data_IF_317122120344
#
_entry.id   IF_317122120344
#
_cell.length_a   1.000
_cell.length_b   1.000
_cell.length_c   1.000
_cell.angle_alpha   90.00
_cell.angle_beta   90.00
_cell.angle_gamma   90.00
#
_symmetry.space_group_name_H-M   'P 1'
#
loop_
_entity.id
_entity.type
_entity.pdbx_description
1 polymer ?
#
# COMPACT_ATOMS: atom_id res chain seq x y z
N UNK A 1 -6.91 -22.13 -0.25
CA UNK A 1 -6.31 -21.24 0.22
C UNK A 1 -5.45 -20.26 -0.42
N UNK A 2 -5.53 -18.85 -0.54
CA UNK A 2 -4.62 -18.29 -1.46
C UNK A 2 -3.82 -17.31 -0.51
N UNK A 3 -2.61 -17.13 -0.70
CA UNK A 3 -1.68 -16.79 -0.61
C UNK A 3 -1.18 -15.51 -1.19
N UNK A 4 -1.13 -14.02 0.10
CA UNK A 4 -0.48 -12.76 -0.50
C UNK A 4 0.91 -12.77 0.14
N UNK A 5 1.62 -11.81 -0.38
CA UNK A 5 2.91 -11.44 -0.15
C UNK A 5 2.46 -9.72 0.63
N UNK A 6 3.17 -9.88 2.14
CA UNK A 6 3.54 -8.83 2.46
C UNK A 6 4.98 -8.33 2.76
N UNK A 7 5.42 -7.38 1.86
CA UNK A 7 6.98 -6.85 2.25
C UNK A 7 7.08 -5.44 3.43
N UNK A 8 7.76 -5.87 3.93
CA UNK A 8 7.91 -4.92 5.08
C UNK A 8 9.90 -5.04 5.45
N UNK A 9 10.13 -4.04 5.89
CA UNK A 9 11.49 -3.23 6.07
C UNK A 9 11.87 -2.99 7.58
N UNK A 10 10.77 -2.62 8.24
CA UNK A 10 11.19 -2.56 9.98
C UNK A 10 12.30 -3.58 10.33
N UNK A 11 11.84 -5.26 10.39
CA UNK A 11 12.78 -5.58 11.37
C UNK A 11 13.92 -5.72 10.81
N UNK A 12 14.60 -5.39 9.71
CA UNK A 12 15.59 -5.56 9.00
C UNK A 12 17.04 -4.70 9.75
N UNK A 13 18.02 -5.83 9.81
CA UNK A 13 18.92 -5.20 10.34
C UNK A 13 19.92 -4.03 9.79
N UNK A 14 19.35 -3.13 8.68
CA UNK A 14 20.09 -2.40 7.99
C UNK A 14 18.45 -1.00 7.96
N UNK A 15 17.31 -1.41 8.40
CA UNK A 15 16.45 -0.55 8.61
C UNK A 15 17.08 0.69 9.92
N UNK A 16 16.79 1.88 9.41
CA UNK A 16 16.63 2.84 10.38
C UNK A 16 15.22 3.98 9.85
N UNK A 17 15.39 4.73 10.24
CA UNK A 17 13.98 5.84 10.36
C UNK A 17 13.51 5.54 8.73
N UNK A 18 14.12 5.44 7.92
CA UNK A 18 14.16 5.79 6.73
C UNK A 18 15.01 4.55 5.65
N UNK A 19 14.14 4.08 4.87
CA UNK A 19 14.64 3.37 3.74
C UNK A 19 14.16 3.81 2.86
N UNK A 20 13.27 3.26 1.68
CA UNK A 20 13.01 3.84 0.68
C UNK A 20 13.18 5.67 0.01
N UNK A 21 12.74 6.41 0.87
CA UNK A 21 13.10 7.61 1.17
C UNK A 21 14.32 8.13 2.11
N UNK A 22 15.20 6.96 2.22
CA UNK A 22 16.65 7.82 2.82
C UNK A 22 17.23 8.96 1.64
N UNK A 23 17.80 9.36 2.30
CA UNK A 23 18.67 10.48 1.35
C UNK A 23 20.34 9.90 0.60
N UNK A 24 20.60 8.83 1.78
CA UNK A 24 21.56 8.05 1.45
C UNK A 24 21.20 7.06 0.16
N UNK A 25 22.03 7.12 -1.72
CA UNK A 25 21.30 6.55 -2.01
C UNK A 25 21.51 5.67 -2.01
N UNK A 26 22.86 4.49 -1.23
CA UNK A 26 23.41 3.31 -1.20
C UNK A 26 22.23 2.49 -0.06
N UNK A 27 21.73 3.40 0.87
CA UNK A 27 20.59 2.88 1.25
C UNK A 27 19.40 2.68 0.43
N UNK A 28 19.07 3.45 -0.09
CA UNK A 28 17.88 3.43 -1.12
C UNK A 28 17.67 2.18 -2.26
N UNK A 29 18.29 2.19 -2.86
CA UNK A 29 18.75 1.40 -3.67
C UNK A 29 19.05 -0.10 -3.07
N UNK A 30 19.77 -0.41 -2.17
CA UNK A 30 19.29 -1.65 -1.28
C UNK A 30 18.00 -1.83 -0.86
N UNK A 31 17.22 -0.90 -0.92
CA UNK A 31 15.72 -1.38 -0.43
C UNK A 31 15.12 -1.25 -2.19
N UNK A 32 15.67 -1.04 -2.97
CA UNK A 32 14.29 -0.88 -4.14
C UNK A 32 15.08 -2.07 -4.60
N UNK A 33 16.02 -2.73 -4.66
CA UNK A 33 16.31 -3.75 -5.20
C UNK A 33 15.74 -5.10 -4.19
N UNK A 34 15.56 -4.74 -2.75
CA UNK A 34 14.73 -5.53 -2.17
C UNK A 34 13.35 -6.11 -2.24
N UNK A 35 12.81 -4.82 -2.66
CA UNK A 35 11.66 -4.33 -2.39
C UNK A 35 11.22 -5.17 -4.42
N UNK A 36 12.16 -5.13 -5.03
CA UNK A 36 12.09 -5.64 -6.87
C UNK A 36 12.15 -6.90 -6.19
N UNK A 37 13.28 -7.80 -5.24
CA UNK A 37 13.29 -9.62 -5.46
C UNK A 37 11.15 -9.46 -4.47
N UNK A 38 11.23 -9.26 -3.94
CA UNK A 38 9.71 -9.46 -2.90
C UNK A 38 9.01 -9.17 -3.86
N UNK A 39 8.81 -8.62 -5.00
CA UNK A 39 7.86 -8.92 -6.26
C UNK A 39 7.90 -9.94 -6.91
N UNK A 40 9.49 -9.84 -7.01
CA UNK A 40 9.21 -11.58 -7.90
C UNK A 40 8.98 -13.29 -7.30
N UNK A 41 9.30 -12.58 -6.02
CA UNK A 41 8.51 -13.45 -5.35
C UNK A 41 7.20 -13.58 -5.57
N UNK A 42 6.75 -12.93 -5.12
CA UNK A 42 4.91 -12.46 -5.28
C UNK A 42 4.51 -13.30 -6.47
N UNK A 43 5.30 -12.81 -8.05
CA UNK A 43 5.09 -13.53 -9.13
C UNK A 43 4.87 -15.27 -9.33
N UNK A 44 5.75 -15.23 -8.58
CA UNK A 44 5.94 -16.94 -8.64
C UNK A 44 4.93 -17.57 -7.80
N UNK A 45 4.98 -17.00 -6.54
CA UNK A 45 3.61 -17.11 -5.92
C UNK A 45 2.54 -17.51 -6.51
N UNK A 46 2.12 -15.96 -7.22
CA UNK A 46 0.73 -16.01 -8.20
C UNK A 46 0.71 -17.10 -9.32
N UNK A 47 1.76 -16.99 -9.84
CA UNK A 47 1.95 -18.46 -10.96
C UNK A 47 1.57 -19.93 -10.16
N UNK A 48 2.32 -20.25 -9.29
CA UNK A 48 2.56 -21.29 -8.11
C UNK A 48 0.65 -21.59 -7.82
N UNK A 49 0.34 -20.67 -7.38
CA UNK A 49 -1.05 -20.66 -6.75
C UNK A 49 -2.40 -20.89 -8.26
N UNK A 50 -2.21 -20.56 -9.17
CA UNK A 50 -2.81 -20.06 -10.01
C UNK A 50 -3.92 -19.03 -10.12
N UNK A 51 -3.43 -17.98 -9.25
CA UNK A 51 -4.12 -16.86 -9.06
C UNK A 51 -3.57 -15.63 -8.43
N UNK A 52 -3.26 -14.30 -8.99
CA UNK A 52 -2.99 -13.59 -8.75
C UNK A 52 -2.54 -13.17 -7.25
N UNK A 53 -1.04 -13.01 -6.81
CA UNK A 53 -0.54 -12.81 -5.43
C UNK A 53 -0.55 -10.91 -5.51
N UNK A 54 -1.39 -10.39 -4.39
CA UNK A 54 -1.25 -9.27 -3.68
C UNK A 54 0.07 -9.24 -2.91
N UNK A 55 1.28 -8.39 -3.70
CA UNK A 55 1.98 -8.17 -3.25
C UNK A 55 1.68 -6.56 -2.35
N UNK A 56 1.54 -6.53 -0.90
CA UNK A 56 1.20 -5.54 -0.15
C UNK A 56 2.64 -5.02 0.04
N UNK A 57 3.13 -3.61 -0.24
CA UNK A 57 4.25 -2.76 0.23
C UNK A 57 3.83 -1.80 1.74
N UNK A 58 4.40 -2.17 2.33
CA UNK A 58 4.47 -1.65 3.69
C UNK A 58 5.75 -0.67 3.97
N UNK A 59 5.85 0.59 4.24
CA UNK A 59 6.76 1.52 3.99
C UNK A 59 7.07 2.14 5.59
N UNK A 60 7.72 1.93 6.53
CA UNK A 60 7.77 2.53 7.57
C UNK A 60 8.29 3.63 7.73
N UNK A 61 8.99 4.46 6.81
CA UNK A 61 9.60 5.69 6.52
C UNK A 61 8.97 7.08 7.52
N UNK A 62 9.30 7.57 8.61
CA UNK A 62 8.75 8.61 9.34
C UNK A 62 10.02 9.38 9.68
N UNK A 63 9.81 10.28 10.50
CA UNK A 63 10.82 11.08 11.40
C UNK A 63 10.02 11.09 12.89
N UNK A 64 10.59 11.30 14.13
CA UNK A 64 9.66 11.18 15.95
C UNK A 64 9.61 13.29 15.47
N UNK A 65 10.57 13.91 14.70
CA UNK A 65 10.46 15.22 14.82
C UNK A 65 9.89 15.40 13.52
N UNK A 66 9.77 16.99 13.96
CA UNK A 66 8.99 18.06 12.33
C UNK A 66 10.01 18.14 11.92
N UNK A 67 9.65 17.71 10.46
CA UNK A 67 10.63 17.12 8.93
C UNK A 67 10.16 18.82 8.60
N UNK A 68 11.26 19.38 8.25
CA UNK A 68 11.52 20.71 7.90
C UNK A 68 11.29 20.78 6.01
N UNK A 69 12.07 19.70 5.61
CA UNK A 69 11.53 19.35 4.14
C UNK A 69 10.56 18.34 3.58
N UNK A 70 9.49 18.24 4.07
CA UNK A 70 8.80 17.08 3.60
C UNK A 70 8.64 16.70 2.20
N UNK A 71 8.80 17.63 1.02
CA UNK A 71 8.74 17.31 0.17
C UNK A 71 9.85 16.73 -0.70
N UNK A 72 11.01 16.95 -0.14
CA UNK A 72 12.55 16.15 -0.34
C UNK A 72 11.92 14.28 0.04
N UNK A 73 11.60 14.46 1.04
CA UNK A 73 11.17 12.90 1.45
C UNK A 73 10.44 12.62 0.58
N UNK A 74 9.34 12.89 0.58
CA UNK A 74 8.19 12.34 -0.98
C UNK A 74 8.43 12.38 -2.17
N UNK A 75 9.53 13.29 -2.39
CA UNK A 75 10.08 12.96 -3.65
C UNK A 75 11.04 11.57 -4.14
N UNK A 76 11.48 11.89 -3.07
CA UNK A 76 13.07 10.02 -2.87
C UNK A 76 11.73 9.32 -2.66
N UNK A 77 10.88 8.54 -1.74
CA UNK A 77 10.15 7.98 -1.80
C UNK A 77 9.11 7.57 -3.57
N UNK A 78 8.83 8.76 -3.76
CA UNK A 78 8.23 8.87 -5.53
C UNK A 78 8.90 8.22 -6.36
N UNK A 79 10.54 8.48 -6.51
CA UNK A 79 11.74 8.02 -7.16
C UNK A 79 11.67 6.51 -6.87
N UNK A 80 11.94 6.01 -5.72
CA UNK A 80 11.74 4.61 -5.60
C UNK A 80 10.70 4.00 -5.61
N UNK A 81 9.42 4.50 -5.51
CA UNK A 81 8.70 3.74 -5.96
C UNK A 81 8.54 3.54 -7.31
N UNK A 82 8.76 4.53 -7.74
CA UNK A 82 8.71 4.54 -9.93
C UNK A 82 9.99 3.41 -10.49
N UNK A 83 10.96 3.75 -10.06
CA UNK A 83 11.94 2.36 -10.01
C UNK A 83 11.62 0.88 -10.12
N UNK A 84 10.76 0.98 -8.34
CA UNK A 84 10.50 -0.64 -7.89
C UNK A 84 9.24 -0.93 -8.67
N UNK A 85 8.08 0.13 -9.39
CA UNK A 85 7.12 -0.53 -10.10
C UNK A 85 6.88 -0.28 -11.80
N UNK A 86 8.39 0.31 -11.96
CA UNK A 86 8.73 0.04 -13.35
C UNK A 86 8.42 -1.24 -14.41
N UNK A 87 8.72 -2.28 -13.73
CA UNK A 87 8.57 -3.84 -14.26
C UNK A 87 7.00 -4.19 -14.08
N UNK A 88 6.71 -5.13 -14.64
CA UNK A 88 5.06 -5.22 -14.86
C UNK A 88 4.98 -6.22 -14.93
N UNK A 89 4.34 -7.27 -13.84
CA UNK A 89 4.29 -8.86 -13.30
C UNK A 89 2.76 -8.82 -13.66
N UNK A 90 2.63 -10.55 -14.66
CA UNK A 90 1.00 -10.72 -14.96
C UNK A 90 0.67 -11.51 -13.63
N UNK A 91 1.16 -12.47 -12.78
CA UNK A 91 0.69 -12.95 -11.88
C UNK A 91 0.62 -12.33 -10.44
N UNK A 92 1.09 -11.26 -10.66
CA UNK A 92 0.74 -10.42 -9.27
C UNK A 92 0.06 -9.01 -9.03
N UNK A 93 -0.07 -8.83 -8.42
CA UNK A 93 -0.75 -6.87 -8.56
C UNK A 93 0.14 -6.48 -7.43
N UNK A 94 0.78 -4.98 -7.20
CA UNK A 94 0.96 -4.39 -6.55
C UNK A 94 0.09 -3.97 -5.97
N UNK A 95 0.13 -3.64 -4.23
CA UNK A 95 -0.51 -2.93 -3.28
C UNK A 95 0.67 -2.33 -2.26
N UNK A 96 -0.26 -1.15 -2.01
CA UNK A 96 0.44 0.07 -1.48
C UNK A 96 0.02 0.35 0.17
N UNK A 97 0.37 0.61 1.27
CA UNK A 97 0.08 0.35 2.16
C UNK A 97 0.13 2.12 3.37
N UNK A 98 -0.57 2.84 3.36
CA UNK A 98 -0.32 3.50 4.16
C UNK A 98 -0.02 3.71 5.83
N UNK A 99 0.28 4.37 6.28
CA UNK A 99 0.86 4.80 7.71
C UNK A 99 1.06 5.44 7.84
N UNK A 100 0.05 5.64 9.66
CA UNK A 100 -0.43 7.19 10.30
C UNK A 100 0.47 7.51 10.94
N UNK A 101 0.68 6.06 11.97
CA UNK A 101 1.71 5.98 12.89
C UNK A 101 2.50 5.54 12.82
N UNK A 102 4.06 6.14 13.34
CA UNK A 102 4.74 5.37 13.01
C UNK A 102 4.41 4.00 14.08
N UNK A 103 5.90 3.15 14.02
CA UNK A 103 6.59 2.24 15.27
C UNK A 103 7.19 2.81 16.15
N UNK A 104 6.35 3.67 17.05
CA UNK A 104 7.10 4.57 18.09
C UNK A 104 6.27 6.19 17.57
N UNK A 105 6.40 7.14 18.15
CA UNK A 105 5.59 8.40 18.05
C UNK A 105 6.44 8.95 17.26
N UNK A 106 6.23 8.95 15.83
CA UNK A 106 6.87 9.71 14.81
C UNK A 106 5.77 10.72 14.61
N UNK A 107 6.41 12.29 14.35
CA UNK A 107 5.49 13.41 13.59
C UNK A 107 5.62 13.07 12.79
N UNK A 108 5.88 12.82 11.89
CA UNK A 108 6.03 12.93 10.20
C UNK A 108 6.12 11.06 10.12
N UNK A 109 5.14 10.73 8.62
CA UNK A 109 4.89 9.80 7.98
C UNK A 109 5.52 9.98 6.74
N UNK A 110 6.31 9.75 5.81
CA UNK A 110 6.63 9.97 4.70
C UNK A 110 5.63 9.45 3.56
N UNK A 111 5.05 8.14 3.62
CA UNK A 111 4.15 7.82 2.90
C UNK A 111 3.02 8.01 3.81
N UNK A 112 2.23 9.05 3.71
CA UNK A 112 0.76 9.32 4.26
C UNK A 112 0.07 8.75 3.02
N UNK A 113 -1.18 8.30 4.14
CA UNK A 113 -2.46 8.14 3.15
C UNK A 113 -2.95 9.07 2.07
N UNK A 114 -2.71 10.29 1.92
CA UNK A 114 -3.02 11.30 0.58
C UNK A 114 -1.85 11.05 0.31
N UNK A 115 -0.79 10.63 -0.40
CA UNK A 115 0.40 10.49 -0.84
C UNK A 115 -0.06 9.29 -1.60
N UNK A 116 -0.30 7.97 -0.91
CA UNK A 116 -0.18 6.87 -1.49
C UNK A 116 -1.24 6.96 -2.07
N UNK A 117 -2.48 7.15 -1.86
CA UNK A 117 -4.00 7.44 -2.70
C UNK A 117 -3.70 8.22 -4.15
N UNK A 118 -2.66 9.29 -4.21
CA UNK A 118 -2.98 10.44 -5.24
C UNK A 118 -1.30 9.20 -5.94
N UNK A 119 -0.67 8.55 -5.45
CA UNK A 119 0.08 7.56 -6.39
C UNK A 119 -0.02 6.49 -7.13
N UNK A 120 -1.12 6.07 -6.03
CA UNK A 120 -2.10 4.78 -6.23
C UNK A 120 -3.01 5.23 -7.47
N UNK A 121 -3.30 6.19 -7.65
CA UNK A 121 -4.45 6.74 -8.25
C UNK A 121 -4.00 7.44 -9.87
N UNK A 122 -2.58 7.47 -9.52
CA UNK A 122 -1.95 8.32 -10.81
C UNK A 122 -1.26 7.03 -11.81
N UNK A 123 -0.52 6.24 -10.64
CA UNK A 123 -0.05 4.93 -11.34
C UNK A 123 -0.55 3.56 -11.68
N UNK A 124 -1.99 3.41 -11.04
CA UNK A 124 -2.95 2.62 -11.05
C UNK A 124 -2.24 1.29 -10.38
N UNK A 125 -1.98 1.48 -9.28
CA UNK A 125 -2.07 0.65 -7.97
C UNK A 125 -2.41 0.69 -7.15
N UNK A 126 -3.05 -0.50 -6.75
CA UNK A 126 -3.74 -0.49 -5.27
C UNK A 126 -3.24 -0.25 -4.08
N UNK A 127 -4.44 0.18 -3.44
CA UNK A 127 -3.86 0.89 -1.54
C UNK A 127 -4.67 -0.26 -1.18
N UNK A 128 -3.78 -0.05 0.04
CA UNK A 128 -4.15 -0.99 1.43
C UNK A 128 -4.86 -0.12 2.49
N UNK A 129 -5.54 -0.37 2.78
CA UNK A 129 -6.85 0.39 3.95
C UNK A 129 -6.70 -0.79 5.11
N UNK A 130 -5.33 -0.15 5.96
CA UNK A 130 -5.86 -0.97 7.19
C UNK A 130 -6.57 -0.03 8.38
N UNK A 131 -7.35 -0.37 8.89
CA UNK A 131 -8.39 0.17 9.55
C UNK A 131 -7.50 0.71 11.23
N UNK A 132 -6.75 -0.11 11.44
CA UNK A 132 -5.60 0.46 12.47
C UNK A 132 -4.29 1.44 12.13
N UNK A 133 -4.38 1.61 11.04
CA UNK A 133 -3.62 3.05 10.85
C UNK A 133 -4.29 4.42 10.37
N UNK A 134 -5.50 4.18 10.91
CA UNK A 134 -6.10 5.83 11.19
C UNK A 134 -6.56 6.14 12.19
N UNK A 135 -6.57 7.56 12.49
CA UNK A 135 -6.87 8.21 13.54
C UNK A 135 -8.71 7.48 14.16
N UNK A 136 -8.92 7.16 15.61
CA UNK A 136 -10.06 6.50 16.28
C UNK A 136 -11.34 7.22 15.53
N UNK A 137 -11.04 8.23 15.27
CA UNK A 137 -12.65 9.24 14.54
C UNK A 137 -12.77 9.73 13.25
N UNK A 138 -11.24 9.07 12.63
CA UNK A 138 -12.00 8.74 10.71
C UNK A 138 -12.49 7.46 10.72
N UNK A 139 -12.96 8.03 9.89
CA UNK A 139 -14.25 6.57 9.43
C UNK A 139 -13.37 6.56 8.16
N UNK A 140 -12.80 5.16 8.33
CA UNK A 140 -12.19 4.66 6.85
C UNK A 140 -13.22 3.79 5.57
N UNK A 141 -14.38 3.84 6.28
CA UNK A 141 -15.33 3.53 4.95
C UNK A 141 -16.01 4.70 3.92
N UNK A 142 -15.69 5.68 4.65
CA UNK A 142 -15.85 7.14 3.30
C UNK A 142 -14.27 7.14 2.47
N UNK A 143 -12.90 6.49 2.74
CA UNK A 143 -11.79 6.74 2.38
C UNK A 143 -12.54 5.75 0.50
N UNK A 144 -13.21 4.95 1.26
CA UNK A 144 -13.40 3.37 0.15
C UNK A 144 -14.38 3.81 -0.55
N UNK A 145 -15.31 4.69 -0.26
CA UNK A 145 -16.58 5.09 -1.29
C UNK A 145 -15.86 6.13 -2.19
N UNK A 146 -14.73 7.56 -1.64
CA UNK A 146 -13.88 8.19 -2.54
C UNK A 146 -13.34 7.21 -3.02
N UNK A 147 -12.70 6.82 -3.12
CA UNK A 147 -11.31 5.49 -3.81
C UNK A 147 -11.95 5.32 -4.99
N UNK A 148 -13.54 4.61 -4.70
CA UNK A 148 -14.19 3.76 -5.88
C UNK A 148 -14.61 4.99 -6.90
N UNK A 149 -15.51 6.30 -6.69
CA UNK A 149 -15.80 6.80 -7.04
C UNK A 149 -14.90 7.55 -8.32
N UNK A 150 -13.46 7.89 -7.57
CA UNK A 150 -12.33 8.23 -8.70
C UNK A 150 -12.02 7.22 -9.26
N UNK A 151 -11.75 6.28 -8.78
CA UNK A 151 -11.43 4.71 -9.87
C UNK A 151 -12.59 4.59 -11.09
N UNK A 152 -13.90 4.47 -10.61
CA UNK A 152 -14.76 4.46 -11.42
C UNK A 152 -14.91 4.93 -12.48
N UNK A 153 -14.42 6.45 -12.60
CA UNK A 153 -14.78 7.57 -13.54
C UNK A 153 -13.43 7.54 -14.31
N UNK A 154 -12.92 6.48 -14.77
CA UNK A 154 -11.74 6.58 -15.36
C UNK A 154 -12.18 5.99 -17.10
N UNK A 155 -11.78 6.72 -17.98
CA UNK A 155 -12.13 7.05 -19.47
C UNK A 155 -11.95 5.65 -19.75
N UNK A 156 -12.94 5.44 -20.73
CA UNK A 156 -12.94 4.26 -21.97
C UNK A 156 -11.81 3.68 -21.99
N UNK A 157 -10.61 4.31 -22.16
CA UNK A 157 -9.36 4.47 -22.60
C UNK A 157 -8.60 3.53 -21.30
N UNK A 158 -8.54 3.12 -20.12
CA UNK A 158 -8.29 2.73 -19.24
C UNK A 158 -8.59 0.93 -18.95
N UNK A 159 -8.12 0.12 -19.53
CA UNK A 159 -8.93 -1.05 -19.51
C UNK A 159 -8.37 -1.92 -18.63
N UNK A 160 -7.88 -1.55 -17.47
CA UNK A 160 -7.64 -2.43 -16.21
C UNK A 160 -7.96 -2.27 -15.02
N UNK A 161 -8.86 -3.29 -14.55
CA UNK A 161 -9.43 -2.91 -13.01
C UNK A 161 -8.42 -2.56 -12.08
N UNK A 162 -8.70 -1.40 -11.24
CA UNK A 162 -8.22 -1.17 -10.01
C UNK A 162 -9.08 -1.94 -8.67
N UNK A 163 -8.25 -2.41 -7.97
CA UNK A 163 -8.15 -3.27 -6.65
C UNK A 163 -7.80 -2.60 -5.70
N UNK A 164 -9.25 -2.69 -4.43
CA UNK A 164 -8.20 -2.09 -3.07
C UNK A 164 -8.32 -2.98 -2.08
N UNK A 165 -7.30 -3.00 -1.47
CA UNK A 165 -7.31 -4.01 -0.41
C UNK A 165 -7.62 -3.52 1.15
N UNK A 166 -8.34 -4.34 1.33
CA UNK A 166 -8.54 -4.10 3.15
C UNK A 166 -8.53 -5.20 3.98
N UNK A 167 -7.59 -4.52 4.95
CA UNK A 167 -7.23 -5.80 5.94
C UNK A 167 -8.43 -5.03 7.18
N UNK A 168 -9.44 -5.98 8.05
CA UNK A 168 -9.36 -6.03 9.13
C UNK A 168 -8.68 -6.16 10.28
N UNK A 169 -8.25 -5.56 11.31
CA UNK A 169 -7.41 -5.70 12.52
C UNK A 169 -8.22 -5.71 13.55
N UNK A 170 -8.28 -6.55 14.37
CA UNK A 170 -9.43 -6.38 15.60
C UNK A 170 -8.20 -5.94 16.82
N UNK A 171 -8.17 -4.67 17.10
CA UNK A 171 -7.69 -4.65 18.37
C UNK A 171 -8.58 -3.59 19.17
N UNK A 172 -8.39 -4.80 20.33
CA UNK A 172 -9.53 -4.04 21.25
C UNK A 172 -10.83 -4.46 21.23
N UNK A 173 -11.39 -5.09 21.20
CA UNK A 173 -12.57 -6.15 21.52
C UNK A 173 -14.34 -4.99 21.16
N UNK A 174 -13.58 -3.85 20.69
CA UNK A 174 -14.47 -3.22 20.70
C UNK A 174 -15.84 -2.79 18.66
N UNK A 175 -17.11 -3.70 19.08
CA UNK A 175 -17.54 -3.94 17.49
C UNK A 175 -17.49 -2.75 16.59
N UNK A 176 -16.70 -3.19 15.49
CA UNK A 176 -16.86 -2.13 14.42
C UNK A 176 -18.18 -1.99 14.09
N UNK A 177 -18.73 -0.83 13.88
CA UNK A 177 -20.10 -0.69 13.07
C UNK A 177 -19.71 0.03 11.62
N UNK A 178 -20.02 -1.26 10.84
CA UNK A 178 -19.59 -0.98 9.63
C UNK A 178 -18.71 -2.46 8.70
N UNK A 179 -19.40 -2.98 8.08
CA UNK A 179 -19.26 -3.52 6.40
C UNK A 179 -18.27 -4.74 7.18
N UNK A 180 -19.22 -5.76 8.12
CA UNK A 180 -18.81 -6.91 7.84
C UNK A 180 -19.56 -7.73 6.72
N UNK A 181 -19.87 -7.42 5.73
CA UNK A 181 -20.07 -8.63 4.51
C UNK A 181 -19.25 -9.71 4.42
N UNK A 182 -19.70 -10.91 5.67
CA UNK A 182 -18.66 -12.32 4.72
C UNK A 182 -19.53 -12.63 3.55
N UNK A 183 -19.25 -12.24 2.51
CA UNK A 183 -19.72 -13.02 1.32
C UNK A 183 -18.58 -13.68 0.48
N UNK A 184 -18.36 -14.74 0.25
CA UNK A 184 -17.30 -15.41 -0.67
C UNK A 184 -17.76 -15.31 -2.21
N UNK A 185 -18.29 -14.20 -2.47
CA UNK A 185 -18.52 -13.99 -4.21
C UNK A 185 -17.93 -12.35 -4.54
N UNK A 186 -17.06 -12.66 -5.28
CA UNK A 186 -16.79 -11.41 -5.95
C UNK A 186 -17.60 -10.52 -6.80
N UNK A 187 -18.14 -9.33 -5.79
CA UNK A 187 -18.75 -8.52 -6.57
C UNK A 187 -18.12 -7.74 -7.38
N UNK A 188 -18.81 -7.79 -8.74
CA UNK A 188 -17.49 -6.63 -9.83
C UNK A 188 -19.15 -5.55 -9.73
N UNK A 189 -18.60 -4.91 -8.76
CA UNK A 189 -19.02 -3.56 -9.19
C UNK A 189 -17.60 -2.49 -9.86
N UNK A 190 -18.69 -2.29 -11.06
CA UNK A 190 -17.65 -1.58 -12.04
C UNK A 190 -15.90 -2.25 -12.16
N UNK A 191 -15.19 -1.30 -12.95
CA UNK A 191 -13.65 -1.46 -13.02
C UNK A 191 -12.96 -1.97 -11.39
N UNK A 192 -13.83 -1.52 -10.19
CA UNK A 192 -13.00 -1.86 -9.35
C UNK A 192 -13.10 -3.35 -8.18
N UNK A 193 -12.09 -3.93 -7.86
CA UNK A 193 -12.78 -5.01 -7.19
C UNK A 193 -12.59 -4.47 -5.87
N UNK A 194 -12.96 -4.87 -4.93
CA UNK A 194 -12.93 -4.84 -3.60
C UNK A 194 -12.13 -6.26 -2.92
N UNK A 195 -11.19 -6.40 -2.15
CA UNK A 195 -11.00 -7.74 -1.42
C UNK A 195 -10.97 -6.98 0.11
N UNK A 196 -12.23 -8.34 1.03
CA UNK A 196 -12.40 -7.96 1.98
C UNK A 196 -11.54 -8.96 2.75
#
# INVERSE_FOLDING_TARGET
>A
MKLDFNSTSFSHPKSGDLSLSNPDEGIRNFWIEHTKRCRAVAEEMGKAQGDPCIMNLWVHDGSKDITVNRMKYRALLKDSLDQIFATEYKNMKDCIESKVFGIGLESYTVGSNDFYIGYGAKNNKMITLDTGHFHPTESVADKVSSFIVVCSRTDAARKSPRTLGLRPRNHHGRPDYGFVQRNRSLQRLGSCTLWT
#
